data_IF_331618432322
#
_entry.id   IF_331618432322
#
_cell.length_a   1.000
_cell.length_b   1.000
_cell.length_c   1.000
_cell.angle_alpha   90.00
_cell.angle_beta   90.00
_cell.angle_gamma   90.00
#
_symmetry.space_group_name_H-M   'P 1'
#
loop_
_entity.id
_entity.type
_entity.pdbx_description
1 polymer ?
#
# COMPACT_ATOMS: atom_id res chain seq x y z
N UNK A 1 6.54 7.14 1.81
CA UNK A 1 6.86 5.58 2.30
C UNK A 1 5.81 4.57 3.34
N UNK A 2 6.23 5.48 4.61
CA UNK A 2 4.27 4.83 5.10
C UNK A 2 3.27 4.30 4.71
N UNK A 3 2.62 5.54 4.02
CA UNK A 3 1.27 5.43 3.04
C UNK A 3 1.11 4.26 2.46
N UNK A 4 2.19 3.94 1.85
CA UNK A 4 2.17 2.56 0.77
C UNK A 4 2.33 1.05 1.13
N UNK A 5 3.15 1.07 2.39
CA UNK A 5 3.07 0.08 3.34
C UNK A 5 1.84 -0.31 4.33
N UNK A 6 1.75 0.88 4.47
CA UNK A 6 0.06 0.77 5.16
C UNK A 6 -0.98 0.25 4.22
N UNK A 7 -0.73 0.60 3.15
CA UNK A 7 -2.01 0.28 2.37
C UNK A 7 -1.61 -1.37 1.94
N UNK A 8 -0.53 -1.83 2.15
CA UNK A 8 -0.46 -3.21 1.19
C UNK A 8 -0.85 -3.84 2.50
N UNK A 9 -0.26 -3.41 4.29
CA UNK A 9 -0.79 -4.53 4.55
C UNK A 9 -1.96 -4.53 5.16
N UNK A 10 -3.18 -3.53 4.69
CA UNK A 10 -4.57 -2.72 4.68
C UNK A 10 -5.05 -4.05 3.59
N UNK A 11 -4.54 -4.30 2.51
CA UNK A 11 -4.92 -4.83 1.44
C UNK A 11 -4.78 -6.45 1.80
N UNK A 12 -3.38 -6.87 2.45
CA UNK A 12 -3.17 -7.99 2.76
C UNK A 12 -4.13 -8.49 3.37
N UNK A 13 -4.49 -8.06 4.72
CA UNK A 13 -5.37 -8.22 5.84
C UNK A 13 -7.02 -8.21 5.02
N UNK A 14 -7.30 -7.35 4.48
CA UNK A 14 -8.74 -7.90 3.34
C UNK A 14 -9.05 -8.99 2.95
N UNK A 15 -7.62 -9.29 2.09
CA UNK A 15 -7.99 -10.23 1.32
C UNK A 15 -8.32 -11.48 1.45
N UNK A 16 -9.18 -12.46 0.57
CA UNK A 16 -10.60 -13.54 1.42
C UNK A 16 -10.78 -13.15 2.24
N UNK A 17 -11.33 -12.00 2.80
CA UNK A 17 -12.54 -11.63 3.85
C UNK A 17 -13.53 -10.81 3.23
N UNK A 18 -13.52 -10.05 1.79
CA UNK A 18 -14.15 -9.19 1.62
C UNK A 18 -14.40 -9.18 -0.09
N UNK A 19 -15.35 -9.26 -0.64
CA UNK A 19 -15.44 -9.50 -2.30
C UNK A 19 -14.79 -8.46 -3.15
N UNK A 20 -14.41 -6.97 -2.67
CA UNK A 20 -14.08 -5.89 -3.11
C UNK A 20 -13.25 -5.06 -1.95
N UNK A 21 -12.59 -4.24 -2.11
CA UNK A 21 -11.81 -3.68 -1.66
C UNK A 21 -11.19 -2.54 -3.02
N UNK A 22 -11.60 -0.84 -2.49
CA UNK A 22 -11.17 0.10 -3.71
C UNK A 22 -10.89 1.13 -2.45
N UNK A 23 -9.53 0.90 -3.30
CA UNK A 23 -8.29 2.71 -2.52
C UNK A 23 -9.40 4.47 -3.02
N UNK A 24 -9.53 5.09 -1.96
CA UNK A 24 -9.95 6.38 -2.08
C UNK A 24 -8.63 7.27 -2.13
N UNK A 25 -8.65 7.98 -3.27
CA UNK A 25 -8.85 7.60 -4.83
C UNK A 25 -8.08 7.77 -5.79
N UNK A 26 -8.45 7.48 -6.89
CA UNK A 26 -7.33 7.52 -8.26
C UNK A 26 -6.73 8.32 -8.07
N UNK A 27 -6.95 9.62 -8.13
CA UNK A 27 -6.12 11.23 -8.16
C UNK A 27 -5.98 12.37 -7.43
N UNK A 28 -5.36 12.87 -7.02
CA UNK A 28 -5.10 14.56 -6.22
C UNK A 28 -6.32 15.14 -7.20
N UNK A 29 -6.97 14.76 -8.49
CA UNK A 29 -7.80 15.68 -8.79
C UNK A 29 -9.37 15.92 -8.59
N UNK A 30 -9.11 16.46 -7.12
CA UNK A 30 -10.30 16.10 -6.03
C UNK A 30 -10.35 17.22 -5.40
N UNK A 31 -11.31 17.82 -4.82
CA UNK A 31 -12.33 19.46 -4.26
C UNK A 31 -13.22 19.31 -3.19
N UNK A 32 -13.01 18.31 -2.05
CA UNK A 32 -13.60 18.30 -1.49
C UNK A 32 -13.25 19.24 -0.07
N UNK A 33 -12.08 19.66 0.04
CA UNK A 33 -11.69 20.53 0.67
C UNK A 33 -11.16 22.08 -0.33
N UNK A 34 -11.75 21.65 -1.40
CA UNK A 34 -10.78 23.13 -2.35
C UNK A 34 -9.77 22.92 -3.17
N UNK A 35 -9.91 23.34 -3.76
CA UNK A 35 -8.51 22.86 -5.28
C UNK A 35 -7.18 22.98 -5.07
N UNK A 36 -6.69 22.10 -4.92
CA UNK A 36 -5.32 21.35 -4.74
C UNK A 36 -4.55 22.64 -4.60
N UNK A 37 -3.68 23.31 -3.50
CA UNK A 37 -3.04 23.93 -3.02
C UNK A 37 -1.37 24.65 -3.71
N UNK A 38 -1.06 22.94 -4.43
CA UNK A 38 0.21 22.56 -4.20
C UNK A 38 0.49 21.37 -4.97
N UNK A 39 1.48 21.12 -5.41
CA UNK A 39 1.91 19.79 -6.20
C UNK A 39 1.56 18.76 -5.32
N UNK A 40 2.31 18.80 -4.32
CA UNK A 40 2.17 17.45 -3.02
C UNK A 40 1.69 18.64 -1.11
N UNK A 41 0.26 18.26 -1.58
CA UNK A 41 -0.52 18.93 -0.24
C UNK A 41 -1.14 17.90 0.58
N UNK A 42 -0.72 16.61 0.57
CA UNK A 42 -1.58 15.78 1.36
C UNK A 42 -2.63 15.16 0.90
N UNK A 43 -2.93 14.72 -0.05
CA UNK A 43 -4.32 14.81 -1.06
C UNK A 43 -3.89 13.09 -0.77
N UNK A 44 -5.81 12.68 -1.14
CA UNK A 44 -6.02 10.98 -0.68
C UNK A 44 -5.70 10.16 -2.50
N UNK A 45 -4.86 10.94 -3.20
CA UNK A 45 -4.71 10.35 -4.63
C UNK A 45 -3.68 8.90 -4.38
N UNK A 46 -3.27 8.75 -5.55
CA UNK A 46 -2.90 7.77 -5.50
C UNK A 46 -1.87 8.29 -6.85
N UNK A 47 -2.48 9.21 -7.62
CA UNK A 47 -1.60 10.26 -8.47
C UNK A 47 -1.94 11.31 -8.30
N UNK A 48 -1.09 12.52 -8.41
CA UNK A 48 -0.91 13.93 -8.14
C UNK A 48 -1.63 14.64 -9.29
N UNK A 49 -1.92 15.85 -9.20
CA UNK A 49 -2.74 17.09 -10.05
C UNK A 49 -1.90 17.30 -10.97
N UNK A 50 -0.39 16.87 -10.89
CA UNK A 50 0.69 17.04 -12.30
C UNK A 50 0.80 15.24 -12.81
N UNK A 51 0.28 14.58 -12.73
CA UNK A 51 0.66 13.38 -12.99
C UNK A 51 1.16 12.35 -12.60
N UNK A 52 2.07 12.77 -11.34
CA UNK A 52 3.21 11.96 -11.21
C UNK A 52 2.37 11.17 -10.02
N UNK A 53 2.61 9.60 -10.30
CA UNK A 53 2.70 8.38 -9.29
C UNK A 53 2.89 8.88 -8.01
N UNK A 54 2.32 8.54 -6.86
CA UNK A 54 2.58 8.72 -5.52
C UNK A 54 3.43 7.15 -5.26
N UNK A 55 3.86 6.91 -3.70
CA UNK A 55 4.31 5.80 -2.97
C UNK A 55 3.37 4.30 -3.57
N UNK A 56 1.66 5.20 -3.09
CA UNK A 56 0.56 4.32 -2.89
C UNK A 56 0.07 3.62 -4.06
N UNK A 57 0.31 4.53 -5.45
CA UNK A 57 0.28 3.95 -6.72
C UNK A 57 0.97 2.88 -7.13
N UNK A 58 2.53 2.74 -6.23
CA UNK A 58 3.25 1.88 -7.06
C UNK A 58 2.70 0.80 -5.96
N UNK A 59 2.03 0.98 -5.26
CA UNK A 59 2.25 -0.30 -3.80
C UNK A 59 0.23 -1.09 -4.72
N UNK A 60 -0.18 -0.57 -5.45
CA UNK A 60 -1.21 -1.09 -5.36
C UNK A 60 -0.89 -1.71 -7.25
N UNK A 61 0.07 -1.21 -8.00
CA UNK A 61 0.70 -1.25 -9.06
C UNK A 61 1.71 -3.13 -8.97
N UNK A 62 2.16 -2.64 -7.61
CA UNK A 62 3.17 -4.54 -7.46
C UNK A 62 2.13 -5.34 -6.76
N UNK A 63 0.88 -4.85 -6.51
CA UNK A 63 0.04 -6.06 -6.17
C UNK A 63 -0.80 -6.32 -7.14
N UNK A 64 -0.76 -5.39 -7.96
CA UNK A 64 -1.68 -6.29 -9.59
C UNK A 64 -0.40 -6.92 -10.44
N UNK A 65 0.93 -7.33 -9.88
CA UNK A 65 1.56 -7.98 -10.35
C UNK A 65 1.20 -9.48 -9.44
N UNK A 66 1.10 -9.88 -9.12
CA UNK A 66 0.53 -10.62 -7.72
C UNK A 66 -0.24 -11.80 -8.82
N UNK A 67 0.14 -13.26 -8.97
CA UNK A 67 -0.70 -13.89 -9.79
C UNK A 67 -1.84 -14.62 -8.81
N UNK A 68 -2.49 -15.54 -9.73
CA UNK A 68 -4.01 -16.04 -9.22
C UNK A 68 -3.52 -17.02 -8.02
N UNK A 69 -2.89 -17.64 -7.97
CA UNK A 69 -2.31 -19.00 -6.38
C UNK A 69 -1.86 -18.05 -6.03
N UNK A 70 -2.15 -18.12 -4.44
CA UNK A 70 -1.56 -17.67 -3.22
C UNK A 70 -0.40 -18.53 -2.35
N UNK A 71 0.56 -18.42 -2.85
CA UNK A 71 1.70 -19.70 -2.13
C UNK A 71 1.80 -19.37 -0.36
N UNK A 72 1.85 -20.19 0.57
CA UNK A 72 2.46 -19.90 2.18
C UNK A 72 3.66 -19.50 1.76
N UNK A 73 3.87 -18.86 2.74
CA UNK A 73 5.47 -17.95 3.14
C UNK A 73 5.42 -18.10 4.75
N UNK A 74 6.46 -18.38 5.16
CA UNK A 74 7.19 -18.75 6.13
C UNK A 74 8.66 -17.70 5.99
N UNK A 75 8.39 -16.45 7.04
CA UNK A 75 9.68 -15.86 6.96
C UNK A 75 9.76 -16.10 8.30
N UNK A 76 11.28 -15.50 9.19
CA UNK A 76 11.31 -14.92 10.10
C UNK A 76 12.64 -13.64 10.71
N UNK A 77 12.55 -13.12 11.99
CA UNK A 77 14.00 -12.60 12.30
C UNK A 77 13.32 -10.87 12.05
N UNK A 78 11.69 -10.40 12.62
CA UNK A 78 11.39 -9.53 12.15
C UNK A 78 10.91 -9.35 13.89
N UNK A 79 10.61 -10.47 14.71
CA UNK A 79 10.02 -10.23 15.87
C UNK A 79 8.41 -10.38 16.37
N UNK A 80 7.88 -10.24 15.19
CA UNK A 80 6.29 -10.66 14.81
C UNK A 80 5.50 -10.86 13.86
N UNK A 81 6.25 -10.86 12.74
CA UNK A 81 5.56 -10.64 11.19
C UNK A 81 5.05 -8.89 11.24
N UNK A 82 5.32 -8.29 12.11
CA UNK A 82 4.45 -6.63 12.41
C UNK A 82 5.21 -5.61 12.24
N UNK A 83 6.55 -5.77 11.42
CA UNK A 83 7.40 -5.14 10.74
C UNK A 83 7.14 -5.88 9.11
N UNK A 84 8.29 -6.70 9.02
CA UNK A 84 8.01 -6.79 7.59
C UNK A 84 6.97 -7.91 7.37
N UNK A 85 6.14 -7.77 6.29
CA UNK A 85 5.07 -8.45 5.90
C UNK A 85 5.13 -9.19 4.29
N UNK A 86 5.05 -10.33 3.68
CA UNK A 86 5.65 -11.01 2.43
C UNK A 86 4.33 -11.40 2.03
N UNK A 87 3.58 -11.63 0.30
CA UNK A 87 2.90 -12.16 0.13
C UNK A 87 3.55 -12.83 -1.24
N UNK A 88 2.60 -14.03 -1.47
CA UNK A 88 3.83 -15.12 -2.31
C UNK A 88 2.69 -15.13 -3.63
N UNK A 89 2.61 -15.60 -4.74
CA UNK A 89 1.65 -16.25 -5.75
C UNK A 89 2.72 -16.61 -6.76
N UNK A 90 1.56 -17.76 -7.24
CA UNK A 90 2.18 -18.09 -8.71
C UNK A 90 1.76 -17.66 -9.50
N UNK A 91 2.00 -17.52 -10.72
CA UNK A 91 1.03 -17.38 -11.80
C UNK A 91 1.01 -18.41 -13.16
N UNK A 92 -0.46 -18.62 -14.14
CA UNK A 92 -0.65 -19.64 -14.72
C UNK A 92 0.81 -20.09 -15.77
N UNK A 93 1.71 -19.33 -16.34
CA UNK A 93 2.99 -19.56 -16.38
C UNK A 93 3.82 -20.34 -15.75
N UNK A 94 3.81 -20.30 -14.25
CA UNK A 94 4.45 -21.33 -13.31
C UNK A 94 5.43 -20.05 -12.58
N UNK A 95 5.53 -18.90 -13.17
CA UNK A 95 6.31 -18.01 -12.06
C UNK A 95 5.99 -17.48 -10.75
N UNK A 96 7.02 -16.85 -10.54
CA UNK A 96 6.64 -16.64 -9.08
C UNK A 96 6.83 -15.13 -9.25
N UNK A 97 5.88 -14.04 -7.91
CA UNK A 97 5.98 -13.21 -7.61
C UNK A 97 5.39 -13.52 -5.63
N UNK A 98 6.68 -12.91 -5.74
CA UNK A 98 7.47 -11.76 -4.17
C UNK A 98 6.71 -10.73 -3.53
N UNK A 99 6.19 -10.14 -3.34
CA UNK A 99 6.17 -8.13 -2.69
C UNK A 99 6.62 -8.99 -0.97
N UNK A 100 7.77 -7.90 -0.70
CA UNK A 100 8.16 -8.40 0.54
C UNK A 100 7.98 -6.68 0.74
N UNK A 101 7.40 -6.06 2.11
CA UNK A 101 7.65 -4.47 2.68
C UNK A 101 7.85 -4.59 4.15
N UNK A 102 8.37 -3.79 4.26
CA UNK A 102 8.79 -3.32 5.95
C UNK A 102 8.03 -1.60 6.31
N UNK A 103 7.14 -2.03 7.36
CA UNK A 103 6.26 -1.23 7.36
C UNK A 103 6.56 -0.77 8.62
N UNK A 104 7.08 0.68 9.19
CA UNK A 104 8.10 1.27 9.83
C UNK A 104 6.80 2.20 10.97
N UNK A 105 6.57 2.23 12.01
CA UNK A 105 5.53 2.69 12.50
C UNK A 105 6.89 4.36 12.76
N UNK A 106 6.27 5.73 12.87
CA UNK A 106 6.70 6.59 13.06
C UNK A 106 6.36 7.34 14.36
N UNK A 107 7.49 6.45 14.89
CA UNK A 107 7.86 6.97 16.29
C UNK A 107 7.72 7.97 16.51
N UNK A 108 8.31 8.91 15.85
CA UNK A 108 7.97 10.75 16.55
C UNK A 108 6.68 11.05 16.80
N UNK A 109 5.59 9.96 16.20
CA UNK A 109 4.53 10.55 16.39
C UNK A 109 3.40 9.35 17.74
N UNK A 110 4.51 8.76 18.34
CA UNK A 110 4.00 7.79 19.35
C UNK A 110 3.18 8.74 20.65
N UNK A 111 3.14 10.05 20.90
CA UNK A 111 2.74 10.68 21.86
C UNK A 111 1.30 11.11 21.05
N UNK A 112 1.06 11.52 19.94
CA UNK A 112 -0.30 12.19 18.61
C UNK A 112 1.15 13.08 18.43
N UNK A 113 0.30 13.72 16.96
CA UNK A 113 0.82 15.24 16.21
C UNK A 113 -0.17 15.77 17.03
N UNK A 114 0.51 17.32 17.75
CA UNK A 114 -0.08 18.03 18.25
C UNK A 114 -0.60 19.31 16.78
N UNK A 115 -0.27 18.92 15.62
CA UNK A 115 -0.97 19.53 14.33
C UNK A 115 -2.60 18.77 14.15
#
# INVERSE_FOLDING_TARGET
MFAATFLLTGMRSAAGRVDALSYWVASDHFEELGRPPRLLHGGFGLITVGGIAKPRYHAVWLLSCLGETELPVRASGDGADGLVQTWASRRADGSLAVLVWASTLDESKRDGDPR
#
